data_IF_298579860055
#
_entry.id   IF_298579860055
#
_cell.length_a   1.000
_cell.length_b   1.000
_cell.length_c   1.000
_cell.angle_alpha   90.00
_cell.angle_beta   90.00
_cell.angle_gamma   90.00
#
_symmetry.space_group_name_H-M   'P 1'
#
loop_
_entity.id
_entity.type
_entity.pdbx_description
1 polymer ?
#
# COMPACT_ATOMS: atom_id res chain seq x y z
N UNK A 1 -21.89 -11.66 10.81
CA UNK A 1 -23.00 -10.73 10.62
C UNK A 1 -24.57 -11.10 11.05
N UNK A 2 -24.99 -12.31 10.63
CA UNK A 2 -26.29 -12.57 10.48
C UNK A 2 -27.38 -12.09 11.61
N UNK A 3 -26.35 -12.94 12.92
CA UNK A 3 -26.88 -12.90 14.39
C UNK A 3 -27.18 -11.58 15.50
N UNK A 4 -25.41 -10.88 14.46
CA UNK A 4 -25.32 -9.72 15.50
C UNK A 4 -26.01 -8.38 14.56
N UNK A 5 -25.70 -8.51 13.64
CA UNK A 5 -26.60 -6.63 12.78
C UNK A 5 -27.88 -7.23 12.28
N UNK A 6 -28.40 -8.33 11.16
CA UNK A 6 -29.45 -8.65 10.55
C UNK A 6 -30.80 -9.06 11.37
N UNK A 7 -30.55 -9.80 12.11
CA UNK A 7 -31.63 -10.31 13.15
C UNK A 7 -32.18 -9.40 14.48
N UNK A 8 -30.93 -8.62 15.21
CA UNK A 8 -31.89 -7.57 15.58
C UNK A 8 -31.91 -6.60 15.10
N UNK A 9 -31.64 -6.18 14.02
CA UNK A 9 -32.52 -5.11 13.58
C UNK A 9 -34.41 -5.30 12.90
N UNK A 10 -33.80 -6.41 12.22
CA UNK A 10 -35.00 -7.40 11.85
C UNK A 10 -36.33 -6.98 13.13
N UNK A 11 -35.24 -7.62 14.19
CA UNK A 11 -36.02 -7.53 15.37
C UNK A 11 -36.94 -6.21 16.06
N UNK A 12 -35.92 -4.94 15.96
CA UNK A 12 -37.03 -3.62 15.97
C UNK A 12 -37.46 -3.28 15.17
N UNK A 13 -36.86 -3.29 14.00
CA UNK A 13 -38.12 -2.96 12.99
C UNK A 13 -39.55 -3.54 13.03
N UNK A 14 -39.54 -4.94 13.35
CA UNK A 14 -40.66 -5.51 13.85
C UNK A 14 -41.52 -4.73 15.17
N UNK A 15 -40.75 -4.71 16.13
CA UNK A 15 -41.04 -4.25 17.16
C UNK A 15 -42.09 -2.97 16.96
N UNK A 16 -41.62 -2.02 15.79
CA UNK A 16 -41.93 -0.59 15.80
C UNK A 16 -41.80 0.49 16.70
N UNK A 17 -40.91 0.51 17.55
CA UNK A 17 -40.55 0.89 18.68
C UNK A 17 -39.52 2.47 18.29
N UNK A 18 -38.79 2.24 17.03
CA UNK A 18 -37.96 2.98 16.81
C UNK A 18 -38.42 3.44 15.07
N UNK A 19 -38.69 4.48 15.02
CA UNK A 19 -38.51 4.70 13.45
C UNK A 19 -37.40 4.63 12.87
N UNK A 20 -37.50 3.98 11.25
CA UNK A 20 -36.44 3.52 10.23
C UNK A 20 -35.34 4.57 9.96
N UNK A 21 -36.17 5.49 10.32
CA UNK A 21 -35.61 7.51 9.97
C UNK A 21 -34.71 7.42 11.32
N UNK A 22 -34.58 7.00 12.00
CA UNK A 22 -33.38 6.89 13.16
C UNK A 22 -32.24 6.11 13.16
N UNK A 23 -32.35 5.26 12.38
CA UNK A 23 -31.19 4.09 11.82
C UNK A 23 -30.17 4.72 11.78
N UNK A 24 -28.73 4.24 12.27
CA UNK A 24 -27.44 5.06 11.42
C UNK A 24 -26.98 4.31 10.08
N UNK A 25 -27.39 5.29 9.25
CA UNK A 25 -27.32 4.81 7.64
C UNK A 25 -26.13 4.14 7.20
N UNK A 26 -24.84 4.11 7.76
CA UNK A 26 -23.79 4.39 7.60
C UNK A 26 -22.61 3.38 7.97
N UNK A 27 -21.87 2.24 7.76
CA UNK A 27 -21.17 1.60 8.41
C UNK A 27 -19.30 1.99 7.80
N UNK A 28 -19.02 2.48 9.04
CA UNK A 28 -17.44 2.42 7.60
C UNK A 28 -16.50 1.69 8.77
N UNK A 29 -15.61 1.20 7.80
CA UNK A 29 -14.86 -0.14 8.02
C UNK A 29 -13.27 0.64 7.45
N UNK A 30 -12.14 0.84 8.21
CA UNK A 30 -11.12 1.20 7.73
C UNK A 30 -10.23 0.79 7.96
N UNK A 31 -8.99 -0.01 7.17
CA UNK A 31 -8.26 -0.77 7.22
C UNK A 31 -8.44 -2.58 7.03
N UNK A 32 -9.25 -2.57 6.07
CA UNK A 32 -9.77 -4.35 5.92
C UNK A 32 -8.76 -5.40 5.47
N UNK A 33 -7.99 -4.97 5.20
CA UNK A 33 -6.52 -5.37 4.86
C UNK A 33 -5.60 -5.97 5.92
N UNK A 34 -6.57 -4.81 7.07
CA UNK A 34 -5.20 -5.40 8.66
C UNK A 34 -5.94 -6.73 9.30
N UNK A 35 -7.33 -7.09 8.57
CA UNK A 35 -8.02 -8.31 9.48
C UNK A 35 -7.00 -9.45 9.04
N UNK A 36 -6.66 -9.93 9.94
CA UNK A 36 -6.11 -11.05 9.82
C UNK A 36 -6.61 -12.15 10.98
N UNK A 37 -6.78 -13.44 10.93
CA UNK A 37 -6.85 -14.23 11.87
C UNK A 37 -5.93 -14.57 13.10
N UNK A 38 -6.66 -14.92 13.99
CA UNK A 38 -5.70 -15.09 14.97
C UNK A 38 -5.39 -16.28 14.85
N UNK A 39 -4.05 -16.74 14.55
CA UNK A 39 -3.53 -17.94 14.41
C UNK A 39 -3.62 -19.02 15.84
N UNK A 40 -4.76 -19.86 15.53
CA UNK A 40 -5.27 -21.16 15.84
C UNK A 40 -4.56 -21.39 17.14
N UNK A 41 -4.01 -20.93 18.32
CA UNK A 41 -3.35 -21.70 19.44
C UNK A 41 -4.28 -22.61 20.17
N UNK A 42 -5.39 -22.56 19.84
CA UNK A 42 -6.20 -23.78 20.90
C UNK A 42 -6.49 -25.75 20.28
N UNK A 43 -5.36 -25.60 19.52
CA UNK A 43 -4.65 -27.30 19.19
C UNK A 43 -4.11 -27.28 19.54
N UNK A 44 -3.78 -27.76 20.71
CA UNK A 44 -2.42 -28.78 20.39
C UNK A 44 -1.90 -29.98 20.34
N UNK A 45 -1.97 -29.98 18.75
CA UNK A 45 -1.61 -30.89 17.42
C UNK A 45 -1.17 -29.97 16.76
N UNK A 46 0.15 -30.49 16.36
CA UNK A 46 1.29 -29.91 15.26
C UNK A 46 0.34 -29.81 14.20
N UNK A 47 -0.13 -28.42 13.52
CA UNK A 47 -0.36 -28.14 12.15
C UNK A 47 0.41 -28.82 11.10
N UNK A 48 0.49 -30.14 10.93
CA UNK A 48 1.04 -30.70 9.72
C UNK A 48 0.05 -30.75 8.28
N UNK A 49 0.38 -29.55 7.89
CA UNK A 49 -0.63 -29.31 6.22
C UNK A 49 -1.25 -28.48 6.60
N UNK A 50 -1.68 -27.57 6.91
CA UNK A 50 -2.82 -26.14 6.17
C UNK A 50 -2.05 -24.98 5.78
N UNK A 51 -1.74 -24.31 4.50
CA UNK A 51 -1.43 -23.29 3.81
C UNK A 51 -1.73 -22.01 5.12
N UNK A 52 -0.70 -22.05 5.43
CA UNK A 52 -1.26 -21.00 6.90
C UNK A 52 -1.64 -19.39 6.72
N UNK A 53 -1.26 -19.33 5.44
CA UNK A 53 -1.36 -17.82 4.39
C UNK A 53 -2.69 -18.12 3.72
N UNK A 54 -3.73 -18.86 3.26
CA UNK A 54 -5.27 -18.90 2.82
C UNK A 54 -5.25 -18.10 4.01
N UNK A 55 -5.16 -18.49 5.35
CA UNK A 55 -6.11 -18.21 6.53
C UNK A 55 -6.30 -16.63 6.25
N UNK A 56 -5.39 -15.53 6.05
CA UNK A 56 -5.77 -13.77 6.17
C UNK A 56 -6.95 -13.23 4.98
N UNK A 57 -6.34 -14.07 4.06
CA UNK A 57 -6.75 -13.53 2.57
C UNK A 57 -8.77 -14.39 2.98
N UNK A 58 -8.58 -15.57 2.88
CA UNK A 58 -9.96 -16.50 3.20
C UNK A 58 -10.69 -15.54 4.45
N UNK A 59 -10.51 -14.59 5.05
CA UNK A 59 -10.81 -13.87 6.57
C UNK A 59 -11.75 -12.69 5.97
N UNK A 60 -10.59 -11.95 4.71
CA UNK A 60 -10.79 -10.57 4.09
C UNK A 60 -11.89 -10.90 3.32
N UNK A 61 -12.15 -12.05 2.50
CA UNK A 61 -12.92 -12.78 1.59
C UNK A 61 -14.24 -13.03 2.34
N UNK A 62 -14.22 -14.08 3.32
CA UNK A 62 -15.32 -13.87 4.11
C UNK A 62 -15.96 -12.94 4.54
N UNK A 63 -15.35 -11.92 5.25
CA UNK A 63 -15.87 -10.37 5.48
C UNK A 63 -16.88 -9.82 4.51
N UNK A 64 -15.87 -9.83 3.17
CA UNK A 64 -16.61 -9.37 2.10
C UNK A 64 -17.69 -10.16 1.51
N UNK A 65 -17.83 -11.10 1.37
CA UNK A 65 -18.61 -12.29 1.56
C UNK A 65 -20.09 -12.13 2.67
N UNK A 66 -19.68 -12.22 3.89
CA UNK A 66 -20.57 -11.46 5.15
C UNK A 66 -21.09 -10.18 4.36
N UNK A 67 -20.70 -9.20 4.37
CA UNK A 67 -21.46 -8.05 3.95
C UNK A 67 -22.14 -8.00 3.08
N UNK A 68 -21.77 -8.32 1.75
CA UNK A 68 -22.58 -8.71 0.45
C UNK A 68 -23.99 -8.90 0.81
N UNK A 69 -23.63 -10.36 1.92
CA UNK A 69 -25.04 -11.27 1.84
C UNK A 69 -25.98 -11.06 2.76
N UNK A 70 -25.06 -10.29 3.95
CA UNK A 70 -25.89 -10.02 5.32
C UNK A 70 -26.33 -8.62 5.61
N UNK A 71 -25.63 -7.94 4.40
CA UNK A 71 -26.06 -6.19 4.43
C UNK A 71 -26.36 -5.72 2.69
N UNK A 72 -25.45 -5.99 2.19
CA UNK A 72 -26.13 -5.67 0.75
C UNK A 72 -26.95 -5.95 0.02
N UNK A 73 -27.43 -7.72 0.04
CA UNK A 73 -28.29 -8.38 -0.66
C UNK A 73 -29.63 -8.41 0.52
N UNK A 74 -29.86 -8.08 1.65
CA UNK A 74 -30.88 -7.65 2.59
C UNK A 74 -31.37 -6.37 2.34
N UNK A 75 -32.90 -6.04 2.26
CA UNK A 75 -33.44 -4.58 2.62
C UNK A 75 -32.72 -3.91 3.73
N UNK A 76 -31.60 -3.71 4.28
CA UNK A 76 -31.27 -2.67 5.12
C UNK A 76 -30.53 -1.88 4.84
N UNK A 77 -31.10 -0.51 5.71
CA UNK A 77 -30.74 0.51 5.22
C UNK A 77 -29.65 1.73 5.23
N UNK A 78 -28.75 0.39 5.20
CA UNK A 78 -27.06 0.42 5.63
C UNK A 78 -26.52 1.20 4.38
N UNK A 79 -25.20 1.99 4.13
CA UNK A 79 -24.30 2.02 3.31
C UNK A 79 -23.30 1.99 3.90
N UNK A 80 -22.29 0.96 3.19
CA UNK A 80 -21.22 0.31 3.53
C UNK A 80 -20.13 1.44 3.07
N UNK A 81 -19.38 1.84 3.66
CA UNK A 81 -18.06 2.12 3.22
C UNK A 81 -17.00 1.57 3.69
N UNK A 82 -16.03 1.13 3.02
CA UNK A 82 -14.77 0.17 3.26
C UNK A 82 -13.80 1.10 2.74
N UNK A 83 -12.96 1.39 3.63
CA UNK A 83 -11.40 2.15 3.12
C UNK A 83 -10.10 1.12 3.59
N UNK A 84 -9.50 0.33 2.22
CA UNK A 84 -8.30 -0.59 2.32
C UNK A 84 -7.60 -0.77 1.28
N UNK A 85 -6.12 -1.35 1.63
CA UNK A 85 -5.20 -0.99 0.43
C UNK A 85 -5.70 -2.19 -0.78
N UNK A 86 -5.40 -2.32 -1.96
CA UNK A 86 -5.89 -3.38 -2.81
C UNK A 86 -4.92 -4.40 -2.50
N UNK A 87 -5.00 -5.06 -1.59
CA UNK A 87 -4.36 -6.83 -1.51
C UNK A 87 -5.57 -7.45 -2.10
N UNK A 88 -4.89 -8.69 -2.19
CA UNK A 88 -6.22 -9.57 -2.73
C UNK A 88 -7.24 -10.30 -2.69
N UNK A 89 -7.91 -9.89 -1.52
CA UNK A 89 -9.28 -10.41 -1.69
C UNK A 89 -10.31 -8.73 -1.81
N UNK A 90 -9.44 -7.82 -1.76
CA UNK A 90 -10.11 -6.30 -2.17
C UNK A 90 -10.16 -6.14 -3.59
N UNK A 91 -8.63 -6.45 -3.80
CA UNK A 91 -8.74 -6.46 -5.81
C UNK A 91 -9.72 -7.21 -6.43
N UNK A 92 -10.04 -8.60 -5.93
CA UNK A 92 -10.46 -9.53 -6.76
C UNK A 92 -11.89 -9.29 -6.41
N UNK A 93 -12.46 -9.18 -5.66
CA UNK A 93 -13.69 -8.78 -5.38
C UNK A 93 -14.54 -7.73 -6.16
N UNK A 94 -13.48 -6.75 -6.36
CA UNK A 94 -14.01 -5.31 -7.70
C UNK A 94 -13.49 -6.06 -9.27
N UNK A 95 -12.76 -6.65 -9.33
CA UNK A 95 -12.61 -7.44 -10.70
C UNK A 95 -13.58 -7.80 -11.46
N UNK A 96 -13.73 -7.50 -12.48
CA UNK A 96 -14.63 -8.68 -13.61
C UNK A 96 -15.00 -9.79 -13.02
N UNK A 97 -16.49 -9.92 -12.88
CA UNK A 97 -16.88 -11.52 -12.23
C UNK A 97 -16.59 -10.94 -10.61
N UNK A 98 -16.08 -10.86 -9.88
CA UNK A 98 -16.29 -10.68 -8.36
C UNK A 98 -17.23 -10.52 -7.61
N UNK A 99 -17.02 -10.95 -6.72
CA UNK A 99 -18.25 -10.46 -5.89
C UNK A 99 -19.05 -8.93 -5.55
N UNK A 100 -18.05 -8.05 -5.64
CA UNK A 100 -18.72 -6.27 -5.28
C UNK A 100 -18.62 -5.69 -6.44
N UNK A 101 -17.99 -6.45 -7.98
CA UNK A 101 -17.90 -5.16 -9.12
C UNK A 101 -19.03 -4.78 -9.44
N UNK A 102 -20.64 -4.88 -9.18
CA UNK A 102 -21.93 -4.47 -9.06
C UNK A 102 -22.69 -4.10 -7.96
N UNK A 103 -21.90 -3.97 -7.17
CA UNK A 103 -22.54 -3.23 -5.89
C UNK A 103 -21.58 -2.58 -5.20
N UNK A 104 -20.59 -2.19 -5.41
CA UNK A 104 -19.72 -1.15 -4.93
C UNK A 104 -19.33 -0.04 -5.87
N UNK A 105 -19.03 1.02 -5.19
CA UNK A 105 -18.81 2.47 -5.62
C UNK A 105 -17.36 2.10 -5.51
N UNK A 106 -16.43 2.31 -6.66
CA UNK A 106 -14.65 1.98 -6.11
C UNK A 106 -13.99 3.50 -6.21
N UNK A 107 -13.52 4.04 -5.26
CA UNK A 107 -12.60 5.18 -5.91
C UNK A 107 -11.21 4.72 -5.43
N UNK A 108 -10.47 5.11 -6.43
CA UNK A 108 -8.93 4.71 -6.20
C UNK A 108 -8.17 5.69 -5.93
N UNK A 109 -7.88 6.07 -4.56
CA UNK A 109 -7.23 6.46 -4.08
C UNK A 109 -5.38 6.37 -3.95
N UNK A 110 -5.21 6.31 -5.40
CA UNK A 110 -4.00 5.88 -6.22
C UNK A 110 -3.24 7.19 -6.85
N UNK A 111 -1.97 6.79 -7.53
CA UNK A 111 -0.98 8.12 -7.97
C UNK A 111 -2.15 8.99 -9.15
N UNK A 112 -3.53 8.97 -9.39
CA UNK A 112 -4.27 9.20 -10.18
C UNK A 112 -4.52 10.87 -9.76
N UNK A 113 -4.24 11.16 -8.22
CA UNK A 113 -4.87 12.37 -7.28
C UNK A 113 -3.85 13.30 -7.22
N UNK A 114 -3.86 13.94 -7.50
CA UNK A 114 -2.71 15.26 -6.83
C UNK A 114 -2.84 15.41 -5.48
N UNK A 115 -2.14 14.73 -4.67
CA UNK A 115 -2.21 15.39 -3.03
C UNK A 115 -1.18 16.44 -2.44
N UNK A 116 -0.44 16.88 -4.38
CA UNK A 116 0.66 18.29 -3.98
C UNK A 116 0.13 19.32 -2.84
N UNK A 117 -1.09 19.51 -3.26
CA UNK A 117 -1.65 21.06 -2.67
C UNK A 117 -2.01 20.82 -0.61
N UNK A 118 -2.43 19.31 -0.40
CA UNK A 118 -2.75 19.04 0.68
C UNK A 118 -0.78 18.76 1.28
N UNK A 119 -0.21 18.27 1.12
CA UNK A 119 1.39 18.25 1.36
C UNK A 119 1.81 19.66 1.45
N UNK A 120 1.94 20.76 0.74
CA UNK A 120 2.08 22.03 0.51
C UNK A 120 0.94 22.61 1.92
N UNK A 121 0.08 22.37 2.24
CA UNK A 121 -0.74 22.78 3.29
C UNK A 121 -0.32 22.59 4.58
N UNK A 122 -0.11 20.82 4.99
CA UNK A 122 0.19 20.82 6.13
C UNK A 122 1.71 20.78 6.57
N UNK A 123 2.55 20.89 5.60
CA UNK A 123 4.26 21.30 5.88
C UNK A 123 3.87 22.49 6.38
N UNK A 124 3.45 23.20 5.27
CA UNK A 124 3.49 25.00 5.77
C UNK A 124 2.79 25.26 7.43
N UNK A 125 1.84 24.58 7.72
CA UNK A 125 1.04 24.61 9.09
C UNK A 125 1.60 24.21 9.97
N UNK A 126 2.30 23.09 9.78
CA UNK A 126 2.81 22.47 10.29
C UNK A 126 4.67 23.30 10.91
N UNK A 127 4.97 23.85 10.06
CA UNK A 127 6.33 24.33 10.25
C UNK A 127 6.01 25.72 10.89
N UNK A 128 4.91 26.48 10.05
CA UNK A 128 4.30 27.90 11.50
C UNK A 128 3.97 27.30 12.60
N UNK A 129 3.52 26.34 13.18
CA UNK A 129 3.78 25.67 14.34
C UNK A 129 4.83 25.50 15.25
N UNK A 130 6.01 25.28 14.26
CA UNK A 130 7.40 24.71 15.06
C UNK A 130 7.81 26.70 15.30
N UNK A 131 7.64 27.43 14.15
CA UNK A 131 8.10 28.78 14.22
C UNK A 131 7.43 29.52 15.63
N UNK A 132 6.22 29.44 15.30
CA UNK A 132 5.79 29.95 17.16
C UNK A 132 6.98 29.09 18.06
N UNK A 133 7.17 27.91 18.45
CA UNK A 133 7.70 27.21 19.28
C UNK A 133 9.01 27.82 19.56
N UNK A 134 9.80 27.89 18.55
CA UNK A 134 11.03 28.36 18.76
C UNK A 134 11.57 29.94 18.27
N UNK A 135 10.22 30.47 18.27
CA UNK A 135 10.72 32.22 18.02
C UNK A 135 11.52 32.18 16.91
N UNK A 136 11.21 31.34 15.70
CA UNK A 136 12.09 32.18 14.14
C UNK A 136 10.95 31.80 13.19
N UNK A 137 10.85 32.89 12.49
CA UNK A 137 9.85 32.36 11.06
C UNK A 137 10.85 32.15 10.03
N UNK A 138 11.88 32.44 9.96
CA UNK A 138 12.82 32.27 8.69
C UNK A 138 13.41 30.72 8.12
N UNK A 139 13.04 29.96 9.64
CA UNK A 139 14.30 28.71 9.32
C UNK A 139 13.71 27.84 7.85
N UNK A 140 12.75 28.29 7.58
CA UNK A 140 12.17 27.44 6.04
C UNK A 140 11.82 28.00 5.28
N UNK A 141 11.62 27.80 3.73
CA UNK A 141 11.97 28.59 2.51
C UNK A 141 10.37 27.56 2.19
N UNK A 142 9.79 28.33 1.59
CA UNK A 142 8.61 28.10 0.49
C UNK A 142 9.48 27.31 -0.61
N UNK A 143 10.93 26.99 -1.17
CA UNK A 143 11.08 25.97 -1.66
C UNK A 143 11.48 24.66 -1.21
N UNK A 144 11.85 24.87 0.04
CA UNK A 144 11.79 23.58 1.06
C UNK A 144 10.98 22.77 1.09
N UNK A 145 9.77 23.88 1.13
CA UNK A 145 7.97 22.80 1.35
C UNK A 145 8.29 22.03 -0.19
N UNK A 146 8.20 22.74 -1.59
CA UNK A 146 8.15 21.99 -2.43
C UNK A 146 9.12 20.93 -2.98
N UNK A 147 10.34 21.38 -2.53
CA UNK A 147 11.66 20.09 -2.58
C UNK A 147 10.94 18.59 -1.82
N UNK A 148 10.34 19.00 -0.66
CA UNK A 148 9.58 17.55 0.18
C UNK A 148 8.25 17.50 -0.68
N UNK A 149 7.84 18.27 -1.23
CA UNK A 149 6.56 17.73 -1.81
C UNK A 149 6.95 16.96 -3.34
N UNK A 150 7.98 17.43 -4.27
CA UNK A 150 8.73 16.69 -4.90
C UNK A 150 9.34 15.81 -4.93
N UNK A 151 9.75 15.53 -3.95
CA UNK A 151 10.05 14.22 -3.18
C UNK A 151 9.17 13.07 -3.02
N UNK A 152 8.53 13.05 -2.06
CA UNK A 152 7.19 12.83 -1.66
C UNK A 152 6.23 12.03 -2.83
N UNK A 153 6.21 12.93 -4.26
CA UNK A 153 5.67 12.30 -5.13
C UNK A 153 4.07 11.70 -4.76
N UNK A 154 3.46 12.24 -3.96
CA UNK A 154 1.96 11.75 -3.96
C UNK A 154 1.97 11.38 -3.06
N UNK A 155 3.27 10.73 -1.98
CA UNK A 155 3.04 9.78 -0.50
C UNK A 155 3.27 10.47 0.57
N UNK A 156 1.73 10.93 0.95
CA UNK A 156 1.67 12.15 2.60
C UNK A 156 2.74 11.45 3.65
N UNK A 157 2.43 9.68 3.66
CA UNK A 157 3.33 8.99 4.30
C UNK A 157 5.39 9.63 4.66
N UNK A 158 5.45 9.95 3.41
CA UNK A 158 6.83 10.55 3.35
C UNK A 158 6.97 12.26 3.83
N UNK A 159 5.81 12.95 3.39
CA UNK A 159 5.93 14.02 4.31
C UNK A 159 5.68 14.16 5.87
N UNK A 160 5.00 13.14 6.38
CA UNK A 160 4.78 12.84 7.58
C UNK A 160 5.74 12.55 8.31
N UNK A 161 6.41 11.79 7.55
CA UNK A 161 7.82 11.28 8.36
C UNK A 161 8.97 12.28 8.29
N UNK A 162 9.40 12.66 7.38
CA UNK A 162 9.98 14.46 7.44
C UNK A 162 9.74 15.16 8.65
N UNK A 163 8.65 15.05 9.05
CA UNK A 163 8.17 16.38 10.15
C UNK A 163 8.52 15.98 10.92
N UNK A 164 7.96 14.42 11.42
CA UNK A 164 8.15 13.93 12.49
C UNK A 164 9.63 13.55 13.14
N UNK A 165 10.74 13.71 11.95
CA UNK A 165 12.06 13.90 12.16
C UNK A 165 12.51 15.24 12.35
N UNK A 166 12.05 16.65 11.70
CA UNK A 166 12.18 17.82 11.87
C UNK A 166 11.74 18.24 13.16
N UNK A 167 10.39 17.60 13.81
CA UNK A 167 9.78 18.29 14.96
C UNK A 167 10.67 17.76 16.07
N UNK A 168 11.32 16.84 16.48
CA UNK A 168 11.92 16.08 17.70
C UNK A 168 12.61 17.19 18.60
N UNK A 169 12.49 17.88 19.46
CA UNK A 169 12.57 18.31 20.48
C UNK A 169 13.76 18.99 21.08
N UNK A 170 14.98 17.87 20.34
CA UNK A 170 16.44 18.47 21.44
C UNK A 170 17.10 18.72 19.69
N UNK A 171 17.00 18.89 18.74
CA UNK A 171 17.67 19.22 17.76
C UNK A 171 16.76 20.72 17.09
N UNK A 172 17.87 21.13 16.34
CA UNK A 172 17.57 22.62 15.24
C UNK A 172 16.67 21.63 14.57
N UNK A 173 15.45 22.53 13.90
CA UNK A 173 14.67 21.99 13.12
C UNK A 173 15.03 22.77 11.93
N UNK A 174 15.75 23.89 11.60
CA UNK A 174 16.77 24.20 10.00
C UNK A 174 17.53 23.23 10.12
N UNK A 175 18.40 22.77 11.14
CA UNK A 175 19.61 21.77 10.74
C UNK A 175 18.80 20.71 10.07
N UNK A 176 17.71 19.90 10.56
CA UNK A 176 17.18 18.85 10.38
C UNK A 176 16.88 18.64 8.74
N UNK A 177 15.55 19.77 8.81
CA UNK A 177 15.33 20.77 7.42
C UNK A 177 16.20 20.10 6.54
N UNK A 178 17.11 20.77 6.20
CA UNK A 178 18.44 21.00 5.27
C UNK A 178 18.77 19.70 5.72
N UNK A 179 19.12 18.73 6.25
CA UNK A 179 19.49 17.18 6.32
C UNK A 179 18.01 16.60 5.45
N UNK A 180 16.99 16.53 5.81
CA UNK A 180 15.76 16.09 4.76
C UNK A 180 15.82 16.59 3.77
N UNK A 181 16.03 18.02 3.52
CA UNK A 181 16.15 18.39 2.01
C UNK A 181 17.26 18.03 0.88
N UNK A 182 18.79 17.82 1.53
CA UNK A 182 19.61 17.73 1.08
C UNK A 182 20.08 16.19 1.31
N UNK A 183 18.95 15.26 1.58
CA UNK A 183 19.02 13.90 1.91
C UNK A 183 19.33 13.00 0.64
N UNK A 184 20.66 12.41 1.04
CA UNK A 184 21.16 11.56 -0.42
C UNK A 184 21.72 10.36 0.76
N UNK A 185 21.00 9.17 0.22
CA UNK A 185 21.38 7.83 0.99
C UNK A 185 22.56 7.40 0.72
N UNK A 186 23.58 6.86 2.19
CA UNK A 186 24.44 6.41 1.76
C UNK A 186 24.92 5.51 2.87
N UNK A 187 25.74 4.60 2.66
CA UNK A 187 26.06 3.30 3.23
C UNK A 187 27.18 4.15 4.88
N UNK A 188 26.99 4.08 5.56
CA UNK A 188 27.48 4.20 6.71
C UNK A 188 27.29 5.76 7.33
N UNK A 189 25.95 6.31 7.21
CA UNK A 189 25.41 7.44 7.78
C UNK A 189 24.80 7.11 8.80
N UNK A 190 25.28 7.89 10.07
CA UNK A 190 24.54 7.87 11.18
C UNK A 190 23.62 8.53 11.65
N UNK A 191 22.86 9.33 10.75
CA UNK A 191 21.36 9.81 10.72
C UNK A 191 20.83 9.14 9.48
N UNK A 192 19.43 9.18 9.96
CA UNK A 192 18.59 7.99 9.18
C UNK A 192 17.10 8.99 8.86
N UNK A 193 16.85 9.93 8.57
CA UNK A 193 15.11 10.74 8.61
C UNK A 193 14.27 9.70 8.06
N UNK A 194 14.63 8.70 7.60
CA UNK A 194 13.44 8.00 6.64
C UNK A 194 13.56 6.63 6.88
N UNK A 195 14.37 6.28 8.42
CA UNK A 195 14.52 4.94 9.19
C UNK A 195 12.95 4.30 9.25
N UNK A 196 12.22 4.96 9.81
CA UNK A 196 10.55 4.33 10.45
C UNK A 196 10.17 3.84 8.23
N UNK A 197 10.07 4.78 7.48
CA UNK A 197 9.91 4.57 6.15
C UNK A 197 10.23 3.41 5.45
N UNK A 198 11.83 3.47 5.44
CA UNK A 198 12.40 2.48 5.23
C UNK A 198 12.31 0.44 5.35
N UNK A 199 11.89 0.64 6.81
CA UNK A 199 12.03 -0.11 7.98
C UNK A 199 9.94 -0.84 7.34
N UNK A 200 9.06 0.30 7.38
CA UNK A 200 7.83 -0.16 6.64
C UNK A 200 7.85 -0.44 5.20
N UNK A 201 8.67 -0.25 4.28
CA UNK A 201 9.26 -1.16 2.72
C UNK A 201 9.69 -2.73 2.93
N UNK A 202 10.90 -2.72 4.25
CA UNK A 202 11.43 -3.84 4.42
C UNK A 202 10.24 -4.46 5.00
N UNK A 203 9.84 -4.34 5.56
CA UNK A 203 8.53 -5.43 6.20
C UNK A 203 7.79 -5.65 5.08
N UNK A 204 7.06 -4.50 3.99
CA UNK A 204 6.32 -5.41 2.91
C UNK A 204 6.80 -5.99 1.87
N UNK A 205 7.90 -5.66 1.35
CA UNK A 205 8.51 -6.55 0.48
C UNK A 205 8.81 -8.08 1.03
N UNK A 206 9.24 -7.96 2.70
CA UNK A 206 9.48 -9.25 3.49
C UNK A 206 8.42 -10.29 3.55
N UNK A 207 6.98 -9.50 3.69
CA UNK A 207 5.51 -10.06 3.67
C UNK A 207 5.83 -10.63 1.74
N UNK A 208 5.94 -10.13 0.71
CA UNK A 208 5.61 -10.42 -0.27
C UNK A 208 6.57 -11.32 -0.84
N UNK A 209 7.89 -10.91 -0.67
CA UNK A 209 8.80 -12.41 -0.56
C UNK A 209 8.73 -13.49 0.19
N UNK A 210 8.37 -13.79 1.05
CA UNK A 210 8.25 -14.78 1.72
C UNK A 210 6.52 -15.82 1.35
N UNK A 211 5.73 -15.06 0.71
CA UNK A 211 4.10 -15.38 0.29
C UNK A 211 4.89 -15.82 -1.25
N UNK A 212 5.52 -15.14 -2.02
CA UNK A 212 5.74 -15.44 -3.23
C UNK A 212 6.84 -16.60 -3.19
N UNK A 213 7.76 -17.27 -2.32
CA UNK A 213 8.81 -18.57 -2.04
C UNK A 213 7.68 -19.30 -1.51
N UNK A 214 6.44 -19.59 -0.80
CA UNK A 214 5.98 -20.31 -0.18
C UNK A 214 4.87 -21.21 -1.05
N UNK A 215 5.55 -20.88 -2.19
CA UNK A 215 4.35 -21.47 -3.49
C UNK A 215 5.06 -22.27 -3.78
N UNK A 216 4.64 -23.69 -3.72
CA UNK A 216 5.35 -25.11 -4.50
C UNK A 216 6.14 -24.67 -5.73
N UNK A 217 5.49 -23.81 -6.53
CA UNK A 217 5.51 -23.71 -7.62
C UNK A 217 6.96 -22.75 -8.42
N UNK A 218 6.89 -21.64 -7.22
CA UNK A 218 8.27 -21.10 -6.84
C UNK A 218 9.49 -21.46 -6.54
N UNK A 219 9.62 -22.50 -5.76
CA UNK A 219 10.50 -23.58 -5.26
C UNK A 219 11.53 -23.09 -5.93
N UNK A 220 12.71 -22.23 -5.50
CA UNK A 220 14.13 -22.40 -5.72
C UNK A 220 14.28 -21.05 -6.55
N UNK A 221 13.19 -19.98 -6.65
CA UNK A 221 13.12 -19.15 -6.88
C UNK A 221 13.43 -17.81 -5.87
N UNK A 222 14.42 -16.88 -6.31
CA UNK A 222 14.39 -15.72 -5.20
C UNK A 222 13.59 -14.67 -5.49
N UNK A 223 12.61 -13.97 -4.51
CA UNK A 223 11.87 -13.38 -5.13
C UNK A 223 12.64 -11.43 -5.20
N UNK A 224 13.39 -11.48 -4.19
CA UNK A 224 14.17 -10.25 -4.19
C UNK A 224 14.70 -10.11 -5.77
N UNK A 225 15.53 -11.05 -6.04
CA UNK A 225 15.83 -11.31 -7.24
C UNK A 225 15.52 -10.92 -8.30
N UNK A 226 14.52 -11.62 -8.68
CA UNK A 226 13.56 -11.63 -9.53
C UNK A 226 13.23 -10.44 -9.62
N UNK A 227 12.14 -9.57 -8.66
CA UNK A 227 11.74 -8.41 -8.24
C UNK A 227 12.88 -6.98 -8.68
N UNK A 228 13.93 -7.37 -8.28
CA UNK A 228 15.12 -6.77 -9.02
C UNK A 228 15.30 -6.55 -10.52
N UNK A 229 15.41 -7.79 -11.32
CA UNK A 229 15.29 -8.03 -12.54
C UNK A 229 14.49 -6.51 -13.50
N UNK A 230 13.42 -7.26 -12.81
CA UNK A 230 11.83 -6.48 -12.86
C UNK A 230 12.00 -4.86 -12.95
N UNK A 231 12.49 -4.39 -12.00
CA UNK A 231 13.45 -2.92 -11.27
C UNK A 231 14.57 -2.65 -12.31
N UNK A 232 15.30 -3.75 -12.87
CA UNK A 232 16.27 -2.82 -14.06
C UNK A 232 15.79 -2.79 -15.22
N UNK A 233 14.70 -3.52 -15.27
CA UNK A 233 14.12 -3.08 -16.95
C UNK A 233 14.13 -1.71 -16.48
N UNK A 234 13.19 -1.00 -15.87
CA UNK A 234 12.63 -0.05 -15.49
C UNK A 234 14.03 0.86 -15.81
N UNK A 235 15.02 1.11 -15.63
CA UNK A 235 16.21 1.80 -14.98
C UNK A 235 17.80 1.23 -16.52
N UNK A 236 17.48 0.29 -16.96
CA UNK A 236 17.75 0.31 -18.19
C UNK A 236 19.00 -1.08 -17.64
N UNK A 237 19.33 -1.82 -18.98
CA UNK A 237 20.23 -2.99 -18.62
C UNK A 237 21.44 -2.43 -19.75
N UNK A 238 22.70 -2.90 -18.94
CA UNK A 238 24.01 -2.38 -19.57
C UNK A 238 24.74 -4.02 -20.09
N UNK A 239 24.47 -4.61 -21.42
CA UNK A 239 24.92 -5.73 -22.10
C UNK A 239 26.27 -5.83 -21.83
N UNK A 240 26.84 -7.08 -21.88
CA UNK A 240 28.45 -7.37 -21.78
C UNK A 240 28.89 -7.06 -23.47
N UNK A 241 27.79 -7.10 -24.62
CA UNK A 241 28.07 -6.91 -25.65
C UNK A 241 28.15 -5.20 -26.26
N UNK A 242 28.42 -4.20 -25.41
CA UNK A 242 28.36 -3.08 -25.14
C UNK A 242 27.14 -2.16 -25.53
N UNK A 243 25.95 -3.00 -26.62
CA UNK A 243 24.75 -2.55 -26.63
C UNK A 243 24.10 -2.47 -25.48
N UNK A 244 23.33 -1.18 -24.99
CA UNK A 244 22.43 -0.86 -23.91
C UNK A 244 21.24 -1.28 -24.47
N UNK A 245 20.55 -2.53 -24.42
CA UNK A 245 18.92 -2.37 -24.42
C UNK A 245 18.40 -1.87 -23.24
N UNK A 246 18.01 -0.40 -23.60
CA UNK A 246 17.37 -0.09 -22.82
C UNK A 246 15.46 -0.15 -22.85
N UNK A 247 15.67 -0.87 -21.80
CA UNK A 247 14.31 -0.88 -20.96
C UNK A 247 13.75 -1.98 -21.86
N UNK A 248 14.09 -3.92 -21.12
CA UNK A 248 13.42 -4.82 -21.56
C UNK A 248 11.84 -4.57 -21.08
N UNK A 249 10.79 -5.19 -22.08
CA UNK A 249 9.41 -4.79 -21.69
C UNK A 249 9.52 -6.63 -20.50
N UNK A 250 8.01 -6.30 -20.07
CA UNK A 250 8.30 -7.33 -18.84
C UNK A 250 7.59 -8.87 -19.48
N UNK A 251 6.72 -8.97 -21.04
CA UNK A 251 7.34 -9.71 -21.36
C UNK A 251 8.40 -10.50 -21.72
N UNK A 252 9.01 -9.53 -22.25
CA UNK A 252 10.65 -10.25 -22.53
C UNK A 252 11.27 -10.60 -21.24
N UNK A 253 11.18 -9.67 -20.31
CA UNK A 253 11.99 -10.57 -19.09
C UNK A 253 11.51 -11.68 -18.46
N UNK A 254 10.65 -11.76 -18.77
CA UNK A 254 9.85 -13.28 -18.25
C UNK A 254 10.23 -14.20 -19.03
N UNK A 255 10.17 -14.16 -20.61
CA UNK A 255 10.58 -15.37 -21.17
C UNK A 255 12.25 -15.22 -21.00
N UNK A 256 12.81 -14.22 -21.07
CA UNK A 256 14.54 -14.78 -20.55
C UNK A 256 14.78 -15.14 -19.31
N UNK A 257 14.20 -14.76 -17.96
CA UNK A 257 13.98 -15.45 -16.81
C UNK A 257 13.29 -16.96 -16.61
N UNK A 258 12.75 -17.39 -18.00
CA UNK A 258 11.91 -18.49 -18.15
C UNK A 258 10.89 -18.58 -17.17
N UNK A 259 9.81 -17.06 -16.79
CA UNK A 259 8.93 -17.32 -15.92
C UNK A 259 7.80 -17.92 -16.86
N UNK A 260 6.63 -18.45 -16.10
CA UNK A 260 5.44 -18.39 -16.44
C UNK A 260 4.44 -17.30 -17.01
N UNK A 261 3.76 -17.54 -17.85
CA UNK A 261 2.88 -16.67 -18.86
C UNK A 261 2.15 -15.46 -17.73
N UNK A 262 1.74 -16.00 -16.26
CA UNK A 262 1.01 -14.82 -15.18
C UNK A 262 2.23 -14.75 -14.12
N UNK A 263 3.62 -15.34 -14.39
CA UNK A 263 4.51 -14.83 -13.04
C UNK A 263 4.40 -13.16 -12.84
N UNK A 264 4.86 -12.77 -13.80
CA UNK A 264 4.81 -11.19 -13.73
C UNK A 264 3.61 -10.57 -12.76
N UNK A 265 2.42 -11.02 -12.59
CA UNK A 265 1.03 -9.89 -12.15
C UNK A 265 1.08 -11.05 -11.18
N UNK A 266 1.77 -12.50 -11.14
CA UNK A 266 2.01 -12.92 -8.98
C UNK A 266 2.93 -12.63 -8.53
N UNK A 267 4.35 -11.85 -9.74
CA UNK A 267 5.01 -11.23 -8.81
C UNK A 267 5.03 -10.05 -7.81
N UNK A 268 3.85 -9.30 -8.71
CA UNK A 268 3.41 -7.90 -7.99
C UNK A 268 2.27 -8.23 -7.10
N UNK A 269 1.62 -9.02 -6.89
CA UNK A 269 0.58 -9.39 -6.50
C UNK A 269 0.22 -8.92 -5.20
N UNK A 270 1.03 -8.89 -3.95
CA UNK A 270 1.14 -8.34 -2.79
C UNK A 270 1.79 -7.42 -2.33
N UNK A 271 2.45 -6.82 -3.71
CA UNK A 271 3.02 -5.03 -4.46
C UNK A 271 2.03 -4.10 -4.83
N UNK A 272 0.65 -4.44 -4.87
CA UNK A 272 -0.53 -3.25 -5.94
C UNK A 272 -0.44 -2.03 -5.00
N UNK A 273 -0.02 -2.05 -3.83
CA UNK A 273 -0.38 -1.00 -3.07
C UNK A 273 1.10 0.28 -3.58
N UNK A 274 2.09 -0.48 -4.22
CA UNK A 274 3.31 -0.01 -4.49
C UNK A 274 3.69 0.19 -5.99
N UNK A 275 3.26 -1.02 -6.51
CA UNK A 275 3.58 -0.82 -7.92
C UNK A 275 2.35 -1.60 -8.95
N UNK A 276 2.32 -0.85 -9.90
CA UNK A 276 1.62 -1.96 -11.28
C UNK A 276 2.39 -2.09 -12.45
N UNK A 277 1.84 -3.07 -13.02
CA UNK A 277 1.94 -3.27 -14.55
C UNK A 277 1.47 -2.46 -15.13
N UNK A 278 2.27 -1.80 -16.15
CA UNK A 278 1.08 -0.49 -17.22
C UNK A 278 1.48 -0.47 -18.54
N UNK A 279 0.98 -0.99 -19.80
CA UNK A 279 1.06 -0.23 -20.65
C UNK A 279 1.94 0.83 -21.33
N UNK A 280 2.54 1.15 -21.67
CA UNK A 280 3.20 2.64 -22.35
C UNK A 280 2.78 2.83 -23.70
N UNK A 281 3.09 3.70 -24.04
CA UNK A 281 2.56 3.89 -26.01
C UNK A 281 2.89 3.54 -26.85
N UNK A 282 4.15 2.38 -26.59
CA UNK A 282 4.18 1.67 -27.64
C UNK A 282 3.81 0.55 -27.59
N UNK A 283 2.85 0.08 -26.93
CA UNK A 283 2.08 -1.25 -26.11
C UNK A 283 2.83 -2.23 -25.43
N UNK A 284 3.96 -1.85 -24.66
CA UNK A 284 4.60 -2.90 -23.95
C UNK A 284 4.28 -2.41 -22.21
N UNK A 285 3.95 -3.79 -22.12
CA UNK A 285 3.60 -3.75 -20.69
C UNK A 285 4.93 -3.94 -19.40
N UNK A 286 5.07 -2.88 -19.09
CA UNK A 286 6.05 -1.99 -17.80
C UNK A 286 6.09 -2.14 -16.31
N UNK A 287 6.85 -2.45 -15.34
CA UNK A 287 6.71 -2.10 -14.01
C UNK A 287 6.77 -0.83 -13.66
N UNK A 288 5.66 -0.60 -12.89
CA UNK A 288 5.37 1.29 -12.65
C UNK A 288 5.86 1.52 -11.20
N UNK A 289 6.70 1.84 -10.71
CA UNK A 289 6.53 1.92 -9.30
C UNK A 289 5.52 3.36 -8.73
N UNK A 290 4.84 3.44 -8.47
CA UNK A 290 4.15 4.48 -7.78
C UNK A 290 4.62 5.73 -7.39
N UNK A 291 5.88 5.66 -6.56
CA UNK A 291 6.38 6.23 -5.43
C UNK A 291 7.76 6.11 -5.38
N UNK A 292 8.21 7.16 -5.67
CA UNK A 292 9.71 7.84 -5.75
C UNK A 292 10.78 7.53 -4.47
N UNK A 293 9.80 7.60 -3.04
CA UNK A 293 10.91 6.75 -1.93
C UNK A 293 10.60 5.73 -1.85
N UNK A 294 10.13 4.56 -2.26
CA UNK A 294 9.92 3.11 -2.37
C UNK A 294 11.32 3.10 -3.93
N UNK A 295 11.35 3.94 -5.22
CA UNK A 295 12.30 3.33 -5.88
C UNK A 295 13.58 4.00 -5.54
N UNK A 296 13.51 4.81 -4.39
CA UNK A 296 14.66 5.29 -4.05
C UNK A 296 15.38 4.33 -3.15
N UNK A 297 14.31 3.57 -1.95
CA UNK A 297 15.07 2.46 -0.70
C UNK A 297 15.30 1.17 -1.71
N UNK A 298 14.36 0.74 -3.08
CA UNK A 298 14.76 -0.11 -3.39
C UNK A 298 15.88 -0.09 -4.46
N UNK A 299 16.38 0.88 -5.04
CA UNK A 299 17.91 1.48 -5.52
C UNK A 299 18.92 0.84 -4.34
N UNK A 300 18.65 1.47 -3.10
CA UNK A 300 20.10 0.87 -2.38
C UNK A 300 20.04 -0.32 -1.71
N UNK A 301 19.41 -1.19 -1.44
CA UNK A 301 18.86 -2.66 -1.66
C UNK A 301 19.27 -3.17 -2.03
#
# INVERSE_FOLDING_TARGET
MDALIVRPLESVRRSQQIGTNKFPYAILIDGLDECVGEPNTTSGINPVNADDRSLPEDQQEELLAAIKHCILDNDLPFRVFIASRPEWAIHTALEPGGLLREAAYHIQLSHKYDTSGDMRRYLRRRFEDISLRIGDSKWFSEADIETLVGAASGQFIYVATAYKYISKRRASPAERLKIVVTWTPHEGQATRPFEALDRLYTNILLAAKNAYEAVDSHHGRDFLLLFKAYHMGITGFASFTGTIVRDPTANLLSAMLCLEARAKETLISDLRSLVALQTDGDGDLRLHLYHKSFSGFFGRT
#
